data_IF_604357486605
#
_entry.id   IF_604357486605
#
_cell.length_a   1.000
_cell.length_b   1.000
_cell.length_c   1.000
_cell.angle_alpha   90.00
_cell.angle_beta   90.00
_cell.angle_gamma   90.00
#
_symmetry.space_group_name_H-M   'P 1'
#
loop_
_entity.id
_entity.type
_entity.pdbx_description
1 polymer ?
#
# COMPACT_ATOMS: atom_id res chain seq x y z
N UNK A 1 12.84 -21.23 1.98
CA UNK A 1 12.88 -21.15 0.61
C UNK A 1 11.89 -19.63 0.86
N UNK A 2 11.11 -19.16 1.62
CA UNK A 2 10.22 -17.54 1.82
C UNK A 2 11.46 -16.90 1.30
N UNK A 3 12.45 -16.84 1.40
CA UNK A 3 13.53 -15.87 1.09
C UNK A 3 14.01 -15.19 -0.11
N UNK A 4 13.25 -16.25 -1.06
CA UNK A 4 13.81 -16.06 -2.39
C UNK A 4 12.67 -15.32 -3.61
N UNK A 5 11.55 -15.18 -2.57
CA UNK A 5 10.71 -14.57 -2.99
C UNK A 5 10.26 -12.99 -2.37
N UNK A 6 10.93 -12.58 -1.48
CA UNK A 6 11.08 -11.99 -1.42
C UNK A 6 11.51 -10.50 -2.16
N UNK A 7 12.20 -10.54 -3.15
CA UNK A 7 12.19 -9.42 -4.10
C UNK A 7 11.31 -9.36 -5.05
N UNK A 8 10.97 -9.97 -5.13
CA UNK A 8 9.93 -10.43 -6.43
C UNK A 8 8.20 -9.58 -5.63
N UNK A 9 7.97 -10.16 -4.34
CA UNK A 9 7.24 -10.01 -3.81
C UNK A 9 6.83 -8.23 -3.22
N UNK A 10 8.14 -7.39 -2.77
CA UNK A 10 8.47 -6.20 -2.03
C UNK A 10 8.71 -5.31 -3.88
N UNK A 11 8.58 -6.12 -4.94
CA UNK A 11 8.61 -5.24 -6.09
C UNK A 11 7.15 -5.19 -6.70
N UNK A 12 6.14 -6.49 -6.98
CA UNK A 12 5.02 -6.02 -7.03
C UNK A 12 4.04 -5.36 -5.98
N UNK A 13 4.60 -5.54 -4.63
CA UNK A 13 3.89 -4.59 -3.74
C UNK A 13 4.51 -3.48 -3.75
N UNK A 14 5.70 -2.88 -4.57
CA UNK A 14 5.89 -1.49 -4.27
C UNK A 14 4.98 -0.81 -4.74
N UNK A 15 3.85 -1.05 -5.78
CA UNK A 15 2.90 -0.03 -5.84
C UNK A 15 1.63 0.02 -4.46
N UNK A 16 2.55 -0.20 -3.20
CA UNK A 16 1.72 -0.98 -2.02
C UNK A 16 2.07 -0.98 -1.05
N UNK A 17 3.32 -0.96 -1.48
CA UNK A 17 5.00 -0.92 0.15
C UNK A 17 5.08 0.54 0.08
N UNK A 18 4.94 1.23 1.08
CA UNK A 18 5.51 2.49 1.36
C UNK A 18 6.88 2.53 0.64
N UNK A 19 7.00 3.61 -0.02
CA UNK A 19 8.29 4.34 -0.01
C UNK A 19 8.68 5.05 0.69
N UNK A 20 9.61 4.03 1.34
CA UNK A 20 10.24 4.44 3.24
C UNK A 20 10.66 3.84 3.87
N UNK A 21 10.31 1.96 3.66
CA UNK A 21 10.90 0.73 4.06
C UNK A 21 11.92 1.12 3.91
N UNK A 22 13.19 1.98 4.69
CA UNK A 22 14.44 2.05 4.79
C UNK A 22 14.46 0.56 5.93
N UNK A 23 16.19 0.01 6.00
CA UNK A 23 16.91 -0.85 6.86
C UNK A 23 16.21 -0.97 8.18
N UNK A 24 15.35 0.03 8.29
CA UNK A 24 14.83 -0.08 9.69
C UNK A 24 13.44 -0.36 10.09
N UNK A 25 12.72 -1.13 9.31
CA UNK A 25 11.25 -1.37 9.22
C UNK A 25 11.32 -2.65 9.26
N UNK A 26 11.21 -3.07 10.40
CA UNK A 26 10.65 -4.81 10.69
C UNK A 26 9.66 -5.23 9.86
N UNK A 27 9.87 -6.65 9.64
CA UNK A 27 9.26 -7.50 8.53
C UNK A 27 7.73 -8.13 8.87
N UNK A 28 7.72 -7.67 10.48
CA UNK A 28 6.29 -7.67 11.72
C UNK A 28 5.53 -6.62 11.03
N UNK A 29 5.68 -5.09 11.48
CA UNK A 29 5.55 -4.03 11.05
C UNK A 29 5.01 -4.10 9.70
N UNK A 30 6.04 -4.32 8.83
CA UNK A 30 5.46 -4.45 7.18
C UNK A 30 4.08 -5.36 6.61
N UNK A 31 4.49 -6.31 7.58
CA UNK A 31 3.23 -7.26 7.38
C UNK A 31 1.93 -6.56 7.89
N UNK A 32 2.01 -6.52 9.50
CA UNK A 32 0.18 -5.06 9.54
C UNK A 32 0.26 -4.59 8.82
N UNK A 33 1.15 -3.30 8.75
CA UNK A 33 0.87 -2.48 7.51
C UNK A 33 0.07 -2.83 6.48
N UNK A 34 0.77 -3.74 5.50
CA UNK A 34 -0.02 -4.51 4.65
C UNK A 34 -1.20 -5.27 4.92
N UNK A 35 -1.35 -6.11 5.96
CA UNK A 35 -2.55 -6.24 6.36
C UNK A 35 -3.90 -4.77 6.59
N UNK A 36 -3.47 -4.04 7.15
CA UNK A 36 -3.98 -2.49 7.46
C UNK A 36 -4.85 -1.70 6.25
N UNK A 37 -3.48 -1.95 5.28
CA UNK A 37 -3.86 -1.47 3.70
C UNK A 37 -4.85 -2.04 3.06
N UNK A 38 -4.77 -3.64 3.20
CA UNK A 38 -5.74 -4.40 2.60
C UNK A 38 -6.99 -4.09 2.83
N UNK A 39 -7.29 -4.16 4.05
CA UNK A 39 -8.80 -4.22 4.90
C UNK A 39 -9.10 -2.60 4.49
N UNK A 40 -8.42 -1.80 4.91
CA UNK A 40 -8.89 -0.07 4.29
C UNK A 40 -9.33 -0.38 2.96
N UNK A 41 -8.85 -0.81 2.36
CA UNK A 41 -9.25 -0.89 0.78
C UNK A 41 -10.73 -1.57 0.41
N UNK A 42 -10.60 -3.05 1.20
CA UNK A 42 -12.24 -3.57 1.22
C UNK A 42 -13.48 -3.41 1.73
N UNK A 43 -12.82 -2.35 3.15
CA UNK A 43 -14.06 -1.16 3.81
C UNK A 43 -13.94 -0.37 2.93
N UNK A 44 -13.11 0.52 1.90
CA UNK A 44 -13.57 1.94 0.97
C UNK A 44 -14.15 1.31 -0.03
N UNK A 45 -14.28 0.20 -0.80
CA UNK A 45 -14.85 -0.37 -1.72
C UNK A 45 -16.62 -0.86 -1.16
N UNK A 46 -16.13 -1.21 0.16
CA UNK A 46 -17.84 -1.57 0.17
C UNK A 46 -18.77 -0.24 0.60
N UNK A 47 -18.10 0.95 1.17
CA UNK A 47 -18.80 1.92 1.29
C UNK A 47 -18.99 2.17 2.71
N UNK A 48 -17.51 1.29 3.80
CA UNK A 48 -17.76 1.88 5.23
C UNK A 48 -17.27 2.62 5.79
N UNK A 49 -16.02 3.12 4.82
CA UNK A 49 -15.45 4.26 5.23
C UNK A 49 -15.42 5.07 3.78
N UNK A 50 -15.44 6.99 4.20
CA UNK A 50 -15.05 7.56 2.83
C UNK A 50 -13.71 7.72 2.50
N UNK A 51 -13.45 8.33 1.38
CA UNK A 51 -12.07 8.51 0.70
C UNK A 51 -10.87 9.16 1.72
N UNK A 52 -11.41 10.02 2.41
CA UNK A 52 -10.43 10.75 3.70
C UNK A 52 -10.42 9.72 3.98
N UNK A 53 -10.70 8.89 5.28
CA UNK A 53 -10.57 8.36 6.01
C UNK A 53 -9.70 6.80 5.10
N UNK A 54 -9.97 6.69 4.12
CA UNK A 54 -9.18 5.51 3.58
C UNK A 54 -7.37 5.93 3.59
N UNK A 55 -7.57 7.45 3.17
CA UNK A 55 -5.97 7.92 2.51
C UNK A 55 -5.20 8.00 3.94
N UNK A 56 -6.05 8.60 5.19
CA UNK A 56 -5.59 8.32 6.15
C UNK A 56 -5.01 7.24 6.60
N UNK A 57 -5.49 5.93 6.75
CA UNK A 57 -4.96 4.83 7.10
C UNK A 57 -3.97 4.45 6.14
N UNK A 58 -4.04 4.85 5.01
CA UNK A 58 -2.81 4.62 3.81
C UNK A 58 -1.58 5.23 4.44
N UNK A 59 -1.82 6.48 4.27
CA UNK A 59 -0.33 7.39 5.28
C UNK A 59 -0.30 6.90 6.54
N UNK A 60 -1.05 6.50 7.51
CA UNK A 60 -0.39 5.95 8.75
C UNK A 60 -0.21 4.75 8.39
N UNK A 61 0.13 3.43 7.53
CA UNK A 61 0.80 2.19 7.32
C UNK A 61 2.46 3.60 6.87
N UNK A 62 2.08 4.22 6.35
CA UNK A 62 4.16 4.79 5.68
C UNK A 62 3.74 5.09 3.81
N UNK A 63 2.83 4.85 3.46
CA UNK A 63 2.65 5.03 1.89
C UNK A 63 2.57 6.51 2.17
N UNK A 64 3.91 7.06 1.04
CA UNK A 64 3.49 8.23 0.61
C UNK A 64 2.03 8.20 -0.29
N UNK A 65 1.32 9.45 0.40
CA UNK A 65 -0.01 9.13 -0.82
C UNK A 65 -0.23 10.15 -1.74
N UNK A 66 0.69 10.98 -1.93
CA UNK A 66 0.89 11.47 -3.13
C UNK A 66 1.22 10.79 -4.58
N UNK A 67 2.68 9.73 -3.72
CA UNK A 67 2.93 8.79 -4.75
C UNK A 67 1.90 8.09 -5.68
N UNK A 68 1.49 7.49 -4.22
CA UNK A 68 0.20 6.64 -4.22
C UNK A 68 -0.96 6.92 -5.70
N UNK A 69 -1.12 8.54 -5.45
CA UNK A 69 -2.14 8.12 -5.91
C UNK A 69 -1.84 8.98 -7.68
N UNK A 70 -0.59 9.41 -7.73
CA UNK A 70 -0.06 9.50 -8.85
C UNK A 70 0.11 8.03 -10.01
N UNK A 71 0.18 6.79 -8.80
CA UNK A 71 0.19 5.66 -9.78
C UNK A 71 -0.99 5.13 -10.16
N UNK A 72 -2.10 5.33 -8.89
CA UNK A 72 -3.20 5.07 -9.62
C UNK A 72 -4.01 5.56 -10.81
N UNK A 73 -3.57 6.98 -11.14
CA UNK A 73 -3.46 8.28 -11.77
C UNK A 73 -3.26 7.69 -13.24
N UNK A 74 -1.88 7.06 -13.09
CA UNK A 74 -1.23 6.54 -13.92
C UNK A 74 -1.76 5.42 -14.64
N UNK A 75 -2.02 4.66 -13.64
CA UNK A 75 -2.83 3.21 -14.36
C UNK A 75 -4.16 3.28 -14.82
N UNK A 76 -4.93 3.86 -13.71
CA UNK A 76 -6.48 4.31 -14.84
C UNK A 76 -6.36 5.12 -16.10
N UNK A 77 -5.54 6.28 -16.02
CA UNK A 77 -5.17 6.81 -17.65
C UNK A 77 -4.53 5.83 -19.05
N UNK A 78 -4.11 4.79 -18.02
CA UNK A 78 -3.47 3.97 -19.12
C UNK A 78 -4.70 2.93 -19.74
N UNK A 79 -6.04 3.07 -18.96
CA UNK A 79 -7.64 2.20 -19.29
C UNK A 79 -8.49 3.34 -19.76
N UNK A 80 -7.92 4.34 -20.08
CA UNK A 80 -9.24 5.01 -21.19
C UNK A 80 -8.45 5.60 -22.44
#
# INVERSE_FOLDING_TARGET
MINSFLPQIKERMRLWTPQGLGDEVSLEETSENLILCGQALTDFLSLKIDPTDYLDIIENCGVDVDDYLETINFNLHGFL
#
